data_IF_180685679649
#
_entry.id   IF_180685679649
#
_cell.length_a   1.000
_cell.length_b   1.000
_cell.length_c   1.000
_cell.angle_alpha   90.00
_cell.angle_beta   90.00
_cell.angle_gamma   90.00
#
_symmetry.space_group_name_H-M   'P 1'
#
loop_
_entity.id
_entity.type
_entity.pdbx_description
1 polymer ?
#
# COMPACT_ATOMS: atom_id res chain seq x y z
N UNK A 1 -30.25 23.35 49.53
CA UNK A 1 -30.80 22.24 48.99
C UNK A 1 -31.45 22.47 47.79
N UNK A 2 -30.82 22.44 46.95
CA UNK A 2 -30.01 21.43 45.98
C UNK A 2 -29.64 21.27 45.18
N UNK A 3 -28.21 21.39 45.00
CA UNK A 3 -27.31 21.43 43.85
C UNK A 3 -27.23 20.29 43.30
N UNK A 4 -28.33 20.01 42.70
CA UNK A 4 -28.34 18.34 42.05
C UNK A 4 -27.28 17.93 41.32
N UNK A 5 -26.40 18.74 40.68
CA UNK A 5 -25.95 18.51 39.45
C UNK A 5 -24.72 19.55 39.22
N UNK A 6 -23.49 18.64 39.87
CA UNK A 6 -21.95 19.40 39.49
C UNK A 6 -21.54 18.87 38.34
N UNK A 7 -21.54 19.67 37.26
CA UNK A 7 -20.93 18.96 36.13
C UNK A 7 -19.12 19.38 36.59
N UNK A 8 -18.24 18.29 36.88
CA UNK A 8 -17.17 18.76 36.79
C UNK A 8 -16.14 18.61 35.84
N UNK A 9 -14.64 19.05 36.01
CA UNK A 9 -14.00 19.06 34.72
C UNK A 9 -13.71 18.03 34.52
N UNK A 10 -13.51 16.97 33.44
CA UNK A 10 -13.40 15.99 32.80
C UNK A 10 -11.86 15.93 32.87
N UNK A 11 -11.08 15.17 33.23
CA UNK A 11 -9.47 14.95 32.34
C UNK A 11 -9.52 14.84 31.49
N UNK A 12 -8.94 15.60 30.39
CA UNK A 12 -8.48 15.51 29.17
C UNK A 12 -7.06 13.93 29.20
N UNK A 13 -7.36 13.04 28.63
CA UNK A 13 -6.32 12.42 27.98
C UNK A 13 -6.03 12.15 26.61
N UNK A 14 -4.57 12.12 26.51
CA UNK A 14 -3.87 12.14 25.47
C UNK A 14 -4.06 10.63 24.85
N UNK A 15 -4.56 10.23 23.49
CA UNK A 15 -4.44 9.04 22.80
C UNK A 15 -3.12 9.01 22.17
N UNK A 16 -2.22 7.50 22.10
CA UNK A 16 -1.39 7.99 20.98
C UNK A 16 -1.77 7.01 19.84
N UNK A 17 -1.84 7.14 18.75
CA UNK A 17 -1.88 6.46 17.49
C UNK A 17 -0.75 6.33 17.18
N UNK A 18 -0.10 4.86 17.02
CA UNK A 18 1.30 4.33 16.63
C UNK A 18 1.03 3.85 14.79
N UNK A 19 1.11 4.55 13.96
CA UNK A 19 1.50 4.53 12.73
C UNK A 19 1.93 2.74 12.55
N UNK A 20 1.20 1.84 11.60
CA UNK A 20 1.41 0.53 11.32
C UNK A 20 2.61 0.65 9.97
N UNK A 21 3.89 0.22 9.90
CA UNK A 21 4.54 0.02 8.65
C UNK A 21 3.89 -0.65 7.84
N UNK A 22 3.94 -0.33 6.58
CA UNK A 22 3.59 -1.22 5.55
C UNK A 22 4.63 -1.26 4.70
N UNK A 23 4.87 -2.16 4.60
CA UNK A 23 5.94 -2.82 3.68
C UNK A 23 5.70 -3.81 2.31
N UNK A 24 6.07 -2.88 1.23
CA UNK A 24 5.78 -3.55 -0.06
C UNK A 24 7.10 -4.16 -0.94
N UNK A 25 6.94 -5.06 -1.29
CA UNK A 25 7.71 -5.83 -2.50
C UNK A 25 7.55 -6.24 -3.41
N UNK A 26 8.55 -5.81 -4.72
CA UNK A 26 7.92 -6.10 -5.98
C UNK A 26 9.08 -6.89 -6.21
N UNK A 27 7.98 -7.74 -7.71
CA UNK A 27 8.91 -8.88 -8.21
C UNK A 27 8.77 -8.82 -9.83
N UNK A 28 9.25 -8.42 -10.86
CA UNK A 28 9.32 -8.16 -12.03
C UNK A 28 9.52 -9.84 -12.73
N UNK A 29 8.75 -9.91 -13.78
CA UNK A 29 8.32 -11.01 -14.68
C UNK A 29 9.33 -10.92 -15.96
N UNK A 30 9.79 -12.08 -16.36
CA UNK A 30 10.28 -12.22 -17.97
C UNK A 30 9.05 -11.81 -19.00
N UNK A 31 9.15 -11.55 -20.06
CA UNK A 31 7.76 -11.54 -21.29
C UNK A 31 8.41 -12.00 -22.59
N UNK A 32 7.42 -12.12 -23.29
CA UNK A 32 7.76 -12.80 -24.44
C UNK A 32 8.14 -11.04 -25.27
N UNK A 33 9.18 -10.90 -26.45
CA UNK A 33 9.41 -9.92 -27.23
C UNK A 33 8.48 -9.67 -27.91
N UNK A 34 7.53 -8.01 -27.61
CA UNK A 34 6.72 -7.65 -28.43
C UNK A 34 6.89 -6.35 -28.87
N UNK A 35 8.26 -5.50 -29.12
CA UNK A 35 8.49 -4.37 -29.91
C UNK A 35 8.08 -3.61 -28.39
N UNK A 36 7.46 -3.38 -27.45
CA UNK A 36 6.91 -2.67 -26.04
C UNK A 36 8.43 -2.77 -25.53
N UNK A 37 8.49 -1.56 -24.29
CA UNK A 37 8.95 -1.95 -23.20
C UNK A 37 8.15 -2.01 -22.05
N UNK A 38 6.76 -2.43 -22.19
CA UNK A 38 6.36 -2.22 -20.88
C UNK A 38 6.45 -3.64 -20.32
N UNK A 39 6.73 -3.83 -18.90
CA UNK A 39 6.93 -4.74 -17.92
C UNK A 39 5.80 -5.33 -17.02
N UNK A 40 5.78 -6.19 -16.75
CA UNK A 40 4.62 -6.87 -15.72
C UNK A 40 5.71 -6.99 -14.40
N UNK A 41 4.92 -6.65 -13.23
CA UNK A 41 5.36 -6.65 -11.88
C UNK A 41 4.35 -6.86 -11.15
N UNK A 42 4.34 -7.97 -10.04
CA UNK A 42 3.56 -7.72 -9.18
C UNK A 42 4.61 -7.25 -7.96
N UNK A 43 3.06 -6.25 -7.09
CA UNK A 43 3.71 -5.86 -5.35
C UNK A 43 2.75 -7.12 -4.74
N UNK A 44 4.07 -7.24 -3.42
CA UNK A 44 2.88 -7.88 -2.57
C UNK A 44 3.02 -6.81 -1.25
N UNK A 45 1.67 -6.55 -0.60
CA UNK A 45 2.11 -5.69 0.45
C UNK A 45 1.68 -6.98 1.98
N UNK A 46 2.26 -6.37 2.86
CA UNK A 46 2.88 -6.95 4.12
C UNK A 46 2.27 -5.57 5.36
N UNK A 47 1.96 -6.27 6.74
CA UNK A 47 1.90 -5.09 8.03
C UNK A 47 -0.09 -4.83 7.68
N UNK A 48 -0.29 -4.84 7.18
CA UNK A 48 -2.30 -5.06 7.32
C UNK A 48 -2.42 -5.69 8.70
N UNK A 49 -3.56 -5.11 9.81
CA UNK A 49 -3.87 -5.55 10.51
C UNK A 49 -5.57 -6.73 10.53
N UNK A 50 -5.15 -7.73 11.21
CA UNK A 50 -6.18 -8.52 11.07
C UNK A 50 -7.09 -8.72 9.95
N UNK A 51 -7.78 -8.35 9.43
CA UNK A 51 -8.81 -9.04 8.30
C UNK A 51 -8.80 -7.73 7.21
N UNK A 52 -7.89 -6.66 7.37
CA UNK A 52 -7.74 -5.52 6.54
C UNK A 52 -7.07 -6.13 5.05
N UNK A 53 -7.85 -5.81 4.37
CA UNK A 53 -7.40 -5.81 3.09
C UNK A 53 -6.57 -4.34 1.74
N UNK A 54 -6.40 -4.03 1.00
CA UNK A 54 -6.14 -3.44 0.12
C UNK A 54 -5.54 -3.53 -1.26
N UNK A 55 -6.66 -3.20 -2.25
CA UNK A 55 -5.79 -3.45 -3.78
C UNK A 55 -4.81 -2.56 -3.99
N UNK A 56 -3.91 -2.98 -4.96
CA UNK A 56 -2.77 -2.06 -5.61
C UNK A 56 -3.03 -2.70 -7.09
N UNK A 57 -2.44 -1.67 -7.80
CA UNK A 57 -2.36 -1.13 -9.39
C UNK A 57 -0.79 -0.52 -9.37
N UNK A 58 0.22 -1.43 -10.51
CA UNK A 58 1.37 -0.58 -10.83
C UNK A 58 1.42 -0.46 -12.32
N UNK A 59 2.15 0.50 -13.13
CA UNK A 59 2.93 0.59 -14.16
C UNK A 59 4.08 0.16 -13.84
N UNK A 60 4.78 -0.35 -15.45
CA UNK A 60 5.94 -0.53 -15.03
C UNK A 60 6.97 -0.68 -16.14
N UNK A 61 8.29 -0.77 -16.21
CA UNK A 61 8.84 -0.37 -17.54
C UNK A 61 10.10 -1.41 -17.47
N UNK A 62 10.38 -2.04 -18.68
CA UNK A 62 11.85 -2.34 -18.72
C UNK A 62 12.62 -0.92 -19.54
N UNK A 63 14.04 -0.87 -19.05
CA UNK A 63 15.23 -0.04 -19.50
C UNK A 63 14.93 0.38 -20.89
N UNK A 64 14.52 -0.48 -21.84
CA UNK A 64 14.48 -0.38 -23.40
C UNK A 64 13.70 -1.72 -24.17
N UNK A 65 13.29 -1.67 -24.85
CA UNK A 65 12.63 -2.39 -25.75
C UNK A 65 13.25 -3.64 -26.31
N UNK A 66 14.59 -3.47 -26.09
CA UNK A 66 15.34 -4.72 -27.11
C UNK A 66 15.23 -5.63 -25.94
N UNK A 67 15.48 -6.95 -26.54
CA UNK A 67 15.70 -8.61 -25.85
C UNK A 67 17.26 -8.39 -25.03
N UNK A 68 17.40 -9.23 -24.22
CA UNK A 68 18.06 -9.17 -23.47
C UNK A 68 17.92 -10.16 -22.11
N UNK A 69 19.12 -10.58 -20.85
CA UNK A 69 18.96 -10.90 -19.85
C UNK A 69 18.84 -9.75 -18.59
N UNK A 70 19.14 -10.00 -17.73
CA UNK A 70 19.33 -8.85 -16.30
C UNK A 70 18.82 -7.62 -16.47
N UNK A 71 17.20 -7.09 -17.27
CA UNK A 71 17.26 -6.29 -17.96
C UNK A 71 16.63 -5.45 -16.07
N UNK A 72 16.98 -4.27 -15.84
CA UNK A 72 16.33 -3.19 -15.01
C UNK A 72 14.86 -3.26 -15.49
N UNK A 73 13.79 -3.17 -14.16
CA UNK A 73 12.62 -2.64 -14.49
C UNK A 73 12.53 -1.40 -13.71
N UNK A 74 11.86 -0.88 -13.69
CA UNK A 74 11.69 0.43 -12.98
C UNK A 74 9.91 0.47 -12.65
N UNK A 75 9.70 0.39 -11.48
CA UNK A 75 7.85 0.94 -11.15
C UNK A 75 7.33 2.27 -11.27
N UNK A 76 7.16 2.54 -12.16
CA UNK A 76 6.48 4.15 -12.83
C UNK A 76 5.44 4.78 -11.42
N UNK A 77 4.43 4.01 -11.50
CA UNK A 77 3.43 4.01 -10.33
C UNK A 77 2.72 3.01 -9.49
N UNK A 78 2.88 3.30 -8.52
CA UNK A 78 1.86 2.59 -7.22
C UNK A 78 0.57 3.53 -7.05
N UNK A 79 -0.66 2.76 -7.91
CA UNK A 79 -1.42 3.36 -6.65
C UNK A 79 -2.27 2.18 -5.67
N UNK A 80 -2.40 2.99 -4.61
CA UNK A 80 -3.20 1.79 -3.20
C UNK A 80 -4.47 2.06 -3.76
N UNK A 81 -5.41 1.10 -3.67
CA UNK A 81 -7.44 1.28 -2.99
C UNK A 81 -7.30 0.61 -1.67
N UNK A 82 -8.10 1.38 -0.93
CA UNK A 82 -8.55 0.74 -0.06
C UNK A 82 -9.78 -0.46 -0.33
N UNK A 83 -8.80 -1.78 -0.02
CA UNK A 83 -9.96 -3.00 0.39
C UNK A 83 -11.17 -3.32 0.26
N UNK A 84 -11.82 -4.10 1.13
CA UNK A 84 -12.87 -4.47 1.24
C UNK A 84 -12.95 -3.95 2.82
N UNK A 85 -13.74 -3.30 3.24
CA UNK A 85 -14.50 -2.61 4.51
C UNK A 85 -15.16 -3.66 5.00
N UNK A 86 -14.87 -4.61 5.62
CA UNK A 86 -15.50 -5.31 6.69
C UNK A 86 -16.15 -4.01 8.02
N UNK A 87 -16.96 -4.11 7.52
CA UNK A 87 -17.96 -3.42 9.33
C UNK A 87 -17.72 -3.82 10.38
#
# INVERSE_FOLDING_TARGET
MLENYTVTDQSTTTGNIVPKVLTATASASNKTYNATNSASVTLTLSGLIGSETLGSTNTSTFNNKNVGTGKTVTVNSITLADGNKVA
#
